data_IF_735283833378
#
_entry.id   IF_735283833378
#
_cell.length_a   1.000
_cell.length_b   1.000
_cell.length_c   1.000
_cell.angle_alpha   90.00
_cell.angle_beta   90.00
_cell.angle_gamma   90.00
#
_symmetry.space_group_name_H-M   'P 1'
#
loop_
_entity.id
_entity.type
_entity.pdbx_description
1 polymer ?
#
# COMPACT_ATOMS: atom_id res chain seq x y z
N UNK A 1 26.20 -5.50 4.39
CA UNK A 1 25.48 -3.90 4.57
C UNK A 1 24.64 -4.37 3.44
N UNK A 2 23.06 -4.86 4.12
CA UNK A 2 22.23 -5.10 3.56
C UNK A 2 21.55 -3.39 2.89
N UNK A 3 21.50 -3.24 1.21
CA UNK A 3 20.93 -2.78 0.95
C UNK A 3 19.68 -2.96 1.43
N UNK A 4 19.01 -1.60 1.53
CA UNK A 4 17.69 -1.23 1.49
C UNK A 4 16.52 -1.43 0.51
N UNK A 5 15.41 -2.28 0.75
CA UNK A 5 14.47 -2.33 -0.11
C UNK A 5 14.02 -1.03 -0.73
N UNK A 6 13.70 -1.15 -2.04
CA UNK A 6 13.03 0.36 -2.53
C UNK A 6 11.95 0.28 -1.64
N UNK A 7 12.25 1.79 -1.32
CA UNK A 7 10.62 2.41 -0.79
C UNK A 7 9.69 1.89 -1.64
N UNK A 8 8.79 1.60 -1.51
CA UNK A 8 7.51 1.87 -2.09
C UNK A 8 7.20 3.07 -2.32
N UNK A 9 6.64 3.44 -3.24
CA UNK A 9 6.14 4.81 -3.18
C UNK A 9 4.87 4.92 -2.36
N UNK A 10 4.88 4.91 -1.49
CA UNK A 10 3.84 5.29 -0.33
C UNK A 10 3.85 6.45 -0.01
N UNK A 11 3.26 7.51 -0.65
CA UNK A 11 3.14 8.89 -0.58
C UNK A 11 2.08 9.19 0.02
N UNK A 12 1.98 9.84 1.52
CA UNK A 12 1.36 9.74 2.79
C UNK A 12 0.12 11.23 2.10
N UNK A 13 -1.11 11.27 0.87
CA UNK A 13 -1.69 12.44 1.13
C UNK A 13 -2.72 11.36 1.23
N UNK A 14 -3.78 12.20 2.56
CA UNK A 14 -5.19 11.96 2.88
C UNK A 14 -6.41 12.22 1.94
N UNK A 15 -7.17 11.61 1.43
CA UNK A 15 -7.92 11.74 0.57
C UNK A 15 -9.31 12.23 1.06
N UNK A 16 -9.24 13.21 0.71
CA UNK A 16 -10.62 14.17 0.98
C UNK A 16 -10.84 15.39 -0.31
N UNK A 17 -12.04 14.79 -1.35
CA UNK A 17 -12.11 16.09 -1.69
C UNK A 17 -13.13 17.37 -1.83
N UNK A 18 -13.00 18.54 -2.29
CA UNK A 18 -13.59 19.94 -1.94
C UNK A 18 -13.80 20.73 -3.21
N UNK A 19 -14.97 21.26 -3.48
CA UNK A 19 -14.92 21.94 -4.59
C UNK A 19 -14.67 23.45 -4.19
N UNK A 20 -14.48 24.45 -4.53
CA UNK A 20 -13.58 25.54 -4.77
C UNK A 20 -14.62 26.93 -3.91
N UNK A 21 -14.10 27.95 -3.70
CA UNK A 21 -14.38 29.50 -2.91
C UNK A 21 -13.47 29.94 -2.40
N UNK A 22 -12.98 31.10 -2.68
CA UNK A 22 -11.95 31.47 -2.14
C UNK A 22 -12.35 32.55 -0.97
N UNK A 23 -12.20 32.58 0.25
CA UNK A 23 -11.62 34.05 1.37
C UNK A 23 -11.61 33.22 2.73
N UNK A 24 -10.47 34.11 3.51
CA UNK A 24 -10.11 33.97 4.43
C UNK A 24 -9.60 32.12 5.15
N UNK A 25 -9.11 32.41 6.59
CA UNK A 25 -9.18 30.96 6.90
C UNK A 25 -10.02 30.26 7.50
N UNK A 26 -10.86 29.30 6.66
CA UNK A 26 -11.87 28.44 6.58
C UNK A 26 -12.51 28.39 8.07
N UNK A 27 -13.73 28.71 8.57
CA UNK A 27 -13.95 28.86 10.11
C UNK A 27 -14.18 27.59 10.28
N UNK A 28 -13.79 26.65 10.51
CA UNK A 28 -14.10 24.97 10.59
C UNK A 28 -12.53 25.07 11.13
N UNK A 29 -11.52 25.50 11.27
CA UNK A 29 -10.38 25.82 11.97
C UNK A 29 -10.57 26.23 13.48
N UNK A 30 -11.89 27.08 14.02
CA UNK A 30 -12.01 26.82 15.39
C UNK A 30 -12.40 26.14 15.41
N UNK A 31 -12.99 24.85 15.37
CA UNK A 31 -13.19 23.59 15.91
C UNK A 31 -12.09 22.03 16.22
N UNK A 32 -11.17 22.77 15.75
CA UNK A 32 -9.72 21.99 16.21
C UNK A 32 -9.77 21.46 17.65
N UNK A 33 -9.94 22.45 18.66
CA UNK A 33 -10.28 21.84 19.81
C UNK A 33 -10.84 21.22 20.53
N UNK A 34 -11.98 21.09 19.77
CA UNK A 34 -13.59 20.14 20.03
C UNK A 34 -13.15 19.00 19.24
N UNK A 35 -12.44 19.08 18.25
CA UNK A 35 -11.83 17.75 17.54
C UNK A 35 -10.64 17.01 18.12
N UNK A 36 -9.60 17.71 18.81
CA UNK A 36 -8.86 16.83 19.71
C UNK A 36 -9.37 16.35 20.82
N UNK A 37 -10.52 17.30 21.53
CA UNK A 37 -10.49 16.90 22.76
C UNK A 37 -11.48 15.23 22.64
N UNK A 38 -12.31 15.81 21.16
CA UNK A 38 -13.31 14.41 20.64
C UNK A 38 -12.45 13.00 20.89
N UNK A 39 -11.31 13.49 19.73
CA UNK A 39 -10.26 12.12 19.39
C UNK A 39 -9.61 11.72 20.63
N UNK A 40 -9.22 12.66 21.73
CA UNK A 40 -8.77 11.81 23.02
C UNK A 40 -9.42 11.08 24.00
N UNK A 41 -10.95 11.94 23.95
CA UNK A 41 -12.39 10.91 24.42
C UNK A 41 -12.31 9.46 23.85
N UNK A 42 -12.07 9.40 22.66
CA UNK A 42 -12.58 8.33 22.20
C UNK A 42 -11.35 7.44 22.43
N UNK A 43 -10.10 7.78 22.11
CA UNK A 43 -8.71 7.24 22.31
C UNK A 43 -7.76 6.52 23.83
N UNK A 44 -8.13 8.01 24.40
CA UNK A 44 -7.71 7.60 26.21
C UNK A 44 -6.20 8.76 25.52
N UNK A 45 -5.97 8.86 24.47
CA UNK A 45 -4.65 9.86 24.42
C UNK A 45 -5.14 11.29 24.07
N UNK A 46 -3.80 11.63 24.94
CA UNK A 46 -3.79 13.52 24.87
C UNK A 46 -3.54 14.21 23.73
N UNK A 47 -3.52 14.78 23.21
CA UNK A 47 -2.51 15.98 22.58
C UNK A 47 -1.44 16.69 23.27
N UNK A 48 -1.10 16.39 23.57
CA UNK A 48 0.99 17.13 24.20
C UNK A 48 1.27 18.32 23.86
N UNK A 49 0.77 18.76 22.51
CA UNK A 49 1.11 20.60 22.28
C UNK A 49 -0.46 20.49 20.74
N UNK A 50 -0.60 21.88 21.05
CA UNK A 50 -1.31 22.44 19.55
C UNK A 50 -1.06 21.63 18.67
N UNK A 51 -1.64 21.47 17.50
CA UNK A 51 -1.32 21.40 16.24
C UNK A 51 -1.60 22.38 15.36
N UNK A 52 -0.41 22.80 15.04
CA UNK A 52 -0.20 23.72 14.03
C UNK A 52 -0.98 23.92 12.54
N UNK A 53 -0.89 24.60 12.13
CA UNK A 53 -2.26 24.57 10.58
C UNK A 53 -1.84 25.68 9.71
N UNK A 54 -1.54 25.28 8.43
CA UNK A 54 -1.33 26.60 6.94
C UNK A 54 -2.64 25.86 6.06
N UNK A 55 -2.60 26.89 4.87
CA UNK A 55 -3.43 26.70 4.07
C UNK A 55 -2.34 26.93 2.89
N UNK A 56 -2.75 25.86 1.76
CA UNK A 56 -1.84 26.04 0.55
C UNK A 56 -2.77 25.63 -1.01
N UNK A 57 -2.49 26.41 -2.08
CA UNK A 57 -2.84 25.95 -3.26
C UNK A 57 -2.38 24.91 -3.95
N UNK A 58 -3.04 24.54 -4.74
CA UNK A 58 -3.17 23.37 -5.76
C UNK A 58 -1.57 23.36 -6.24
N UNK A 59 -1.49 24.57 -6.55
CA UNK A 59 0.15 24.26 -7.01
C UNK A 59 1.50 24.39 -5.94
N UNK A 60 0.71 25.33 -4.92
CA UNK A 60 2.08 24.65 -3.38
C UNK A 60 2.04 23.33 -3.55
N UNK A 61 0.85 22.37 -3.05
CA UNK A 61 0.67 20.99 -2.91
C UNK A 61 1.61 20.34 -3.72
N UNK A 62 1.52 21.00 -5.15
CA UNK A 62 2.52 20.02 -6.15
C UNK A 62 4.07 20.41 -6.09
N UNK A 63 4.38 21.33 -5.69
CA UNK A 63 5.51 21.94 -5.58
C UNK A 63 5.96 20.88 -3.75
N UNK A 64 4.68 21.48 -3.32
CA UNK A 64 5.58 20.19 -2.06
C UNK A 64 5.63 18.92 -2.52
N UNK A 65 4.98 17.90 -3.04
CA UNK A 65 5.03 16.88 -2.94
C UNK A 65 5.68 16.35 -3.92
N UNK A 66 6.84 17.28 -5.16
CA UNK A 66 7.80 16.72 -5.82
C UNK A 66 8.97 17.23 -5.19
N UNK A 67 9.01 18.49 -4.45
CA UNK A 67 9.85 18.29 -3.40
C UNK A 67 9.92 16.97 -2.33
N UNK A 68 9.04 16.81 -1.67
CA UNK A 68 8.77 15.20 -0.97
C UNK A 68 9.44 14.24 -2.16
N UNK A 69 9.53 13.77 -2.95
CA UNK A 69 9.30 13.18 -3.80
C UNK A 69 10.91 13.20 -4.07
N UNK A 70 11.72 14.12 -4.48
CA UNK A 70 12.94 14.52 -5.13
C UNK A 70 14.07 14.11 -3.27
N UNK A 71 13.31 14.29 -2.49
CA UNK A 71 14.52 14.46 -1.47
C UNK A 71 14.09 13.08 -0.76
N UNK A 72 13.32 12.01 -0.56
CA UNK A 72 12.53 10.74 -0.14
C UNK A 72 13.32 10.12 -1.19
N UNK A 73 13.19 9.88 -2.28
CA UNK A 73 13.44 8.72 -3.22
C UNK A 73 14.82 9.20 -4.16
N UNK A 74 15.56 8.26 -4.17
CA UNK A 74 16.47 8.43 -5.60
C UNK A 74 15.87 8.18 -7.11
N UNK A 75 16.10 8.71 -7.94
CA UNK A 75 15.89 8.40 -9.13
C UNK A 75 16.02 6.67 -9.96
N UNK A 76 16.85 6.47 -9.38
CA UNK A 76 17.26 4.84 -9.47
C UNK A 76 15.96 3.97 -8.41
N UNK A 77 15.64 4.46 -7.19
CA UNK A 77 15.03 3.57 -6.53
C UNK A 77 14.05 3.69 -7.42
N UNK A 78 13.03 4.48 -7.66
CA UNK A 78 12.26 4.93 -8.56
C UNK A 78 12.03 4.14 -9.87
N UNK A 79 13.21 4.12 -10.45
CA UNK A 79 13.40 3.13 -11.67
C UNK A 79 12.77 1.40 -11.56
N UNK A 80 13.66 1.41 -10.47
CA UNK A 80 14.04 -0.12 -9.60
C UNK A 80 12.36 -0.74 -9.25
N UNK A 81 11.75 0.35 -8.88
CA UNK A 81 10.38 -0.17 -8.30
C UNK A 81 9.90 -0.09 -9.28
N UNK A 82 9.37 0.91 -10.74
CA UNK A 82 9.05 0.54 -11.69
C UNK A 82 8.67 -0.52 -12.60
N UNK A 83 10.55 -1.06 -12.71
CA UNK A 83 10.90 -2.14 -13.60
C UNK A 83 10.38 -3.72 -12.72
N UNK A 84 10.64 -3.44 -11.63
CA UNK A 84 9.94 -4.95 -10.38
C UNK A 84 8.73 -4.99 -10.65
N UNK A 85 7.30 -3.58 -10.41
CA UNK A 85 5.97 -3.86 -10.99
C UNK A 85 5.61 -4.27 -12.22
N UNK A 86 6.46 -3.63 -13.27
CA UNK A 86 6.05 -4.23 -14.79
C UNK A 86 6.39 -5.89 -14.91
N UNK A 87 7.90 -5.92 -14.48
CA UNK A 87 8.30 -7.68 -14.74
C UNK A 87 7.12 -8.39 -13.82
N UNK A 88 6.51 -8.35 -13.03
CA UNK A 88 5.42 -8.90 -11.78
C UNK A 88 4.20 -8.43 -12.60
N UNK A 89 4.24 -7.90 -14.00
CA UNK A 89 2.88 -7.55 -14.27
C UNK A 89 1.84 -6.99 -13.54
N UNK A 90 1.84 -6.23 -12.67
CA UNK A 90 1.10 -5.21 -11.50
C UNK A 90 0.84 -3.87 -12.48
N UNK A 91 1.66 -3.36 -13.10
CA UNK A 91 1.44 -2.07 -14.27
C UNK A 91 2.06 -2.62 -15.49
N UNK A 92 1.32 -1.76 -16.43
CA UNK A 92 1.62 -2.04 -18.12
C UNK A 92 3.20 -1.46 -17.85
N UNK A 93 3.40 -2.03 -19.15
CA UNK A 93 4.81 -1.40 -19.55
C UNK A 93 5.32 -0.29 -19.91
N UNK A 94 4.22 1.05 -20.48
CA UNK A 94 4.30 1.86 -20.93
C UNK A 94 3.98 2.70 -19.63
N UNK A 95 3.45 2.47 -18.53
CA UNK A 95 3.09 3.36 -17.43
C UNK A 95 4.15 3.78 -17.24
N UNK A 96 4.05 5.11 -16.62
CA UNK A 96 5.27 6.38 -15.92
C UNK A 96 5.06 5.78 -14.41
N UNK A 97 5.34 5.70 -13.56
CA UNK A 97 4.84 4.88 -11.88
C UNK A 97 5.38 6.75 -11.46
N UNK A 98 6.22 7.70 -12.16
CA UNK A 98 6.93 8.56 -11.23
C UNK A 98 5.44 9.75 -11.80
N UNK A 99 5.74 9.93 -13.36
CA UNK A 99 4.38 11.09 -13.63
C UNK A 99 3.11 11.14 -13.04
N UNK A 100 2.80 9.32 -12.81
CA UNK A 100 1.36 9.22 -12.76
C UNK A 100 0.92 9.28 -10.81
N UNK A 101 2.07 8.91 -10.05
CA UNK A 101 2.26 9.05 -9.07
C UNK A 101 1.92 10.48 -8.37
N UNK A 102 2.58 11.36 -9.19
CA UNK A 102 2.41 12.91 -8.73
C UNK A 102 1.32 13.81 -8.85
N UNK A 103 0.32 13.02 -10.61
CA UNK A 103 -0.91 13.74 -10.77
C UNK A 103 -2.19 13.43 -9.79
N UNK A 104 -2.02 11.72 -9.51
CA UNK A 104 -3.46 11.40 -8.89
C UNK A 104 -3.11 11.94 -7.67
N UNK A 105 -1.65 12.21 -6.50
CA UNK A 105 -1.67 12.51 -5.47
C UNK A 105 -2.12 14.28 -5.09
N UNK A 106 -2.05 14.79 -6.63
CA UNK A 106 -2.54 16.42 -6.56
C UNK A 106 -4.04 16.28 -6.61
N UNK A 107 -4.40 15.48 -7.61
CA UNK A 107 -6.01 15.43 -8.21
C UNK A 107 -6.65 14.95 -6.68
N UNK A 108 -6.19 14.20 -5.88
CA UNK A 108 -7.13 13.88 -4.33
C UNK A 108 -7.13 14.47 -3.21
N UNK A 109 -5.95 15.40 -3.33
CA UNK A 109 -5.76 15.53 -1.92
C UNK A 109 -6.83 16.93 -1.33
N UNK A 110 -7.32 16.71 0.07
CA UNK A 110 -7.80 18.35 0.35
C UNK A 110 -7.37 18.76 1.41
N UNK A 111 -6.78 17.93 2.77
CA UNK A 111 -5.73 18.46 3.36
C UNK A 111 -4.55 17.32 3.36
N UNK A 112 -3.90 17.25 4.70
CA UNK A 112 -2.75 16.20 4.99
C UNK A 112 -1.95 17.35 5.95
N UNK A 113 -1.39 15.87 7.19
CA UNK A 113 -0.69 15.92 7.72
C UNK A 113 0.53 16.26 7.46
N UNK A 114 1.51 16.64 7.76
CA UNK A 114 3.24 16.77 7.66
C UNK A 114 3.85 16.34 8.62
N UNK A 115 4.04 14.91 8.99
CA UNK A 115 4.68 14.64 10.27
C UNK A 115 5.88 15.12 10.46
N UNK A 116 6.78 15.64 9.03
CA UNK A 116 7.97 15.79 9.38
C UNK A 116 8.31 17.70 9.68
N UNK A 117 6.79 18.15 9.13
CA UNK A 117 6.87 19.57 9.75
C UNK A 117 6.04 19.74 11.58
N UNK A 118 5.55 18.46 11.26
CA UNK A 118 4.17 18.20 12.53
C UNK A 118 3.27 19.52 12.53
N UNK A 119 2.46 19.56 10.81
CA UNK A 119 2.07 20.80 10.81
C UNK A 119 0.49 20.17 9.43
N UNK A 120 -0.49 20.47 10.20
CA UNK A 120 -1.61 20.28 9.23
C UNK A 120 -1.63 21.30 8.07
N UNK A 121 -2.08 20.85 6.63
CA UNK A 121 -2.20 21.93 5.83
C UNK A 121 -3.50 21.68 5.50
N UNK A 122 -4.02 22.62 4.47
CA UNK A 122 -5.45 22.45 3.95
C UNK A 122 -5.81 23.07 2.99
N UNK A 123 -6.02 22.60 1.51
CA UNK A 123 -6.19 23.44 0.33
C UNK A 123 -7.11 24.56 0.66
N UNK A 124 -6.88 25.47 0.12
CA UNK A 124 -6.97 26.82 -0.10
C UNK A 124 -8.65 26.72 -0.93
N UNK A 125 -9.28 27.47 -0.85
CA UNK A 125 -11.06 26.91 -0.98
C UNK A 125 -11.72 26.09 -0.16
N UNK A 126 -11.34 25.63 0.73
CA UNK A 126 -11.99 24.54 1.48
C UNK A 126 -13.46 25.21 2.06
N UNK A 127 -15.01 24.79 1.64
CA UNK A 127 -16.09 25.43 2.40
C UNK A 127 -16.27 25.21 3.39
N UNK A 128 -15.91 24.21 4.40
CA UNK A 128 -16.25 23.80 5.73
C UNK A 128 -17.20 23.00 6.08
N UNK A 129 -17.59 22.58 4.49
CA UNK A 129 -18.66 21.57 4.77
C UNK A 129 -18.48 19.99 5.37
N UNK A 130 -18.97 19.35 5.35
CA UNK A 130 -19.30 18.17 6.07
C UNK A 130 -17.77 17.33 5.75
N UNK A 131 -17.47 17.11 4.43
CA UNK A 131 -16.63 16.74 3.82
C UNK A 131 -14.95 17.15 4.22
N UNK A 132 -14.53 18.52 4.54
CA UNK A 132 -13.50 19.12 4.77
C UNK A 132 -13.59 18.90 6.36
N UNK A 133 -14.48 19.37 7.04
CA UNK A 133 -14.29 19.07 8.43
C UNK A 133 -14.17 17.56 9.07
N UNK A 134 -14.66 16.27 7.87
CA UNK A 134 -14.19 14.81 8.30
C UNK A 134 -12.68 14.82 7.93
N UNK A 135 -12.56 15.66 6.88
CA UNK A 135 -11.02 15.23 6.38
C UNK A 135 -10.16 16.00 7.58
N UNK A 136 -10.55 16.73 8.26
CA UNK A 136 -9.97 17.85 10.10
C UNK A 136 -9.37 16.22 10.90
N UNK A 137 -10.86 15.63 11.01
CA UNK A 137 -11.16 14.80 11.74
C UNK A 137 -9.93 13.51 11.53
N UNK A 138 -9.65 13.15 10.33
CA UNK A 138 -8.71 12.53 9.97
C UNK A 138 -7.23 12.67 10.31
N UNK A 139 -7.09 14.00 9.53
CA UNK A 139 -5.71 14.34 10.25
C UNK A 139 -4.76 14.85 10.91
N UNK A 140 -6.19 15.14 12.08
CA UNK A 140 -6.09 15.38 13.67
C UNK A 140 -6.20 14.18 13.99
N UNK A 141 -6.40 13.12 13.20
CA UNK A 141 -5.80 11.82 14.37
C UNK A 141 -4.77 10.96 13.93
N UNK A 142 -4.01 11.80 13.07
CA UNK A 142 -2.70 11.22 12.67
C UNK A 142 -1.37 12.19 13.42
N UNK A 143 -2.31 13.51 13.72
CA UNK A 143 -0.96 14.65 14.48
C UNK A 143 -1.23 13.63 15.48
N UNK A 144 -2.45 13.20 16.40
CA UNK A 144 -2.63 12.42 17.53
C UNK A 144 -1.52 11.34 17.60
N UNK A 145 -1.79 10.77 16.52
CA UNK A 145 -0.37 9.05 16.44
C UNK A 145 0.75 9.71 16.63
N UNK A 146 1.11 10.70 15.96
CA UNK A 146 2.35 10.95 15.68
C UNK A 146 3.18 11.73 16.93
N UNK A 147 2.57 12.41 17.73
CA UNK A 147 2.58 13.15 18.91
C UNK A 147 2.82 12.20 19.86
N UNK A 148 2.86 10.51 20.22
CA UNK A 148 2.55 9.76 20.92
C UNK A 148 4.01 8.87 19.96
N UNK A 149 3.52 8.51 18.94
CA UNK A 149 4.45 7.24 18.21
C UNK A 149 5.64 7.47 16.94
N UNK A 150 5.55 9.11 16.78
CA UNK A 150 6.71 9.23 16.14
C UNK A 150 6.72 8.74 14.45
N UNK A 151 5.08 8.80 13.76
CA UNK A 151 4.82 8.13 12.36
C UNK A 151 5.86 8.45 11.73
N UNK A 152 6.78 9.14 11.48
CA UNK A 152 8.16 9.49 10.55
C UNK A 152 8.99 8.33 10.78
N UNK A 153 9.37 7.85 12.10
CA UNK A 153 10.16 6.79 12.86
C UNK A 153 9.52 5.68 11.98
N UNK A 154 8.18 5.59 12.47
CA UNK A 154 7.16 4.09 12.35
C UNK A 154 7.43 4.31 10.89
N UNK A 155 7.47 4.61 10.15
CA UNK A 155 7.49 4.18 8.75
C UNK A 155 8.63 3.86 7.73
N UNK A 156 9.73 4.59 8.48
CA UNK A 156 11.22 4.17 8.68
C UNK A 156 11.61 3.00 9.09
N UNK A 157 10.83 2.83 9.98
CA UNK A 157 11.51 1.25 10.36
C UNK A 157 10.66 0.07 9.42
N UNK A 158 9.29 0.83 8.74
CA UNK A 158 8.58 -0.71 8.19
C UNK A 158 9.42 -0.53 6.47
N UNK A 159 10.25 0.40 6.47
CA UNK A 159 11.24 0.45 4.77
C UNK A 159 12.05 -1.14 4.68
N UNK A 160 12.20 -1.71 5.72
CA UNK A 160 12.62 -2.85 5.90
C UNK A 160 12.20 -3.74 4.88
N UNK A 161 10.96 -3.73 4.68
CA UNK A 161 9.73 -4.83 4.04
C UNK A 161 8.91 -4.06 3.47
N UNK A 162 8.68 -4.32 1.75
CA UNK A 162 7.75 -3.54 1.25
C UNK A 162 6.29 -4.39 1.56
N UNK A 163 5.58 -5.49 1.85
CA UNK A 163 4.47 -5.84 2.36
C UNK A 163 4.43 -5.56 3.95
N UNK A 164 5.55 -5.27 5.50
CA UNK A 164 5.52 -4.43 5.98
C UNK A 164 5.15 -3.43 5.69
N UNK A 165 5.82 -2.66 4.76
CA UNK A 165 5.42 -0.99 4.30
C UNK A 165 3.99 -0.97 4.46
N UNK A 166 3.41 -1.58 3.35
CA UNK A 166 2.10 -1.45 3.28
C UNK A 166 1.28 -1.83 4.56
N UNK A 167 1.39 -2.68 5.16
CA UNK A 167 0.93 -2.86 6.27
C UNK A 167 0.92 -1.55 7.01
N UNK A 168 1.91 -1.38 7.55
CA UNK A 168 1.76 0.05 8.51
C UNK A 168 1.29 1.01 7.78
N UNK A 169 1.38 1.55 6.71
CA UNK A 169 0.47 2.20 5.87
C UNK A 169 -1.09 1.94 6.15
N UNK A 170 -1.28 0.72 6.18
CA UNK A 170 -2.97 0.84 6.22
C UNK A 170 -3.30 0.42 8.45
N UNK A 171 -2.21 0.36 8.92
CA UNK A 171 -2.29 0.97 10.52
C UNK A 171 -2.93 2.40 10.71
N UNK A 172 -1.93 3.23 10.09
CA UNK A 172 -1.79 4.89 10.35
C UNK A 172 -3.01 5.04 9.46
N UNK A 173 -4.01 4.65 8.37
CA UNK A 173 -4.55 5.32 7.16
C UNK A 173 -5.99 4.62 8.22
N UNK A 174 -6.30 3.47 8.36
CA UNK A 174 -6.89 2.82 8.88
C UNK A 174 -7.34 3.29 10.42
N UNK A 175 -7.14 3.30 11.11
CA UNK A 175 -6.81 4.12 12.49
C UNK A 175 -7.43 5.77 11.97
N UNK A 176 -6.79 5.97 11.46
CA UNK A 176 -7.36 7.83 10.97
C UNK A 176 -8.73 7.99 10.76
N UNK A 177 -9.02 6.69 9.47
CA UNK A 177 -10.83 6.38 8.89
C UNK A 177 -11.08 5.81 10.06
N UNK A 178 -10.58 4.72 11.03
CA UNK A 178 -12.24 4.57 11.95
C UNK A 178 -12.12 5.25 13.03
N UNK A 179 -11.36 6.45 13.15
CA UNK A 179 -11.41 7.30 14.20
C UNK A 179 -12.25 8.47 13.75
N UNK A 180 -12.43 8.79 12.73
CA UNK A 180 -13.23 9.71 12.33
C UNK A 180 -14.48 8.85 11.85
N UNK A 181 -14.52 7.96 11.38
CA UNK A 181 -16.06 7.18 11.85
C UNK A 181 -16.51 7.25 13.11
N UNK A 182 -15.85 6.90 13.96
CA UNK A 182 -16.26 7.15 15.48
C UNK A 182 -16.94 8.46 16.33
N UNK A 183 -15.57 9.44 15.20
CA UNK A 183 -16.08 10.68 16.10
C UNK A 183 -17.32 11.62 15.63
N UNK A 184 -18.06 10.68 14.12
CA UNK A 184 -18.99 11.46 13.85
C UNK A 184 -20.12 10.76 13.84
N UNK A 185 -20.01 9.44 14.76
CA UNK A 185 -21.16 8.43 15.23
C UNK A 185 -21.44 8.95 16.20
N UNK A 186 -20.32 9.35 17.11
CA UNK A 186 -20.53 9.85 18.79
C UNK A 186 -21.35 11.35 18.56
N UNK A 187 -21.05 12.15 17.70
CA UNK A 187 -21.75 13.51 17.35
C UNK A 187 -23.22 13.00 17.22
N UNK A 188 -23.52 12.38 16.66
CA UNK A 188 -25.23 12.06 16.43
C UNK A 188 -25.49 11.09 17.88
N UNK A 189 -24.94 11.00 18.49
CA UNK A 189 -25.25 10.13 20.21
C UNK A 189 -25.23 8.58 19.78
N UNK A 190 -24.48 8.78 18.93
CA UNK A 190 -24.36 7.00 18.57
C UNK A 190 -23.19 6.35 20.00
N UNK A 191 -23.45 4.99 19.91
CA UNK A 191 -22.13 4.06 20.75
C UNK A 191 -20.83 4.68 20.30
N UNK A 192 -20.12 4.24 21.19
CA UNK A 192 -18.20 4.71 21.47
C UNK A 192 -17.97 3.43 20.13
N UNK A 193 -18.62 2.35 19.53
CA UNK A 193 -18.06 1.71 18.87
C UNK A 193 -18.48 2.01 17.50
N UNK A 194 -17.79 1.73 16.47
CA UNK A 194 -18.44 1.63 14.97
C UNK A 194 -19.25 1.15 14.39
N UNK A 195 -20.77 1.17 14.45
CA UNK A 195 -21.63 0.21 13.97
C UNK A 195 -20.93 -0.53 12.61
N UNK A 196 -21.19 -1.76 12.43
CA UNK A 196 -20.95 -2.62 11.34
C UNK A 196 -21.04 -1.65 9.62
N UNK A 197 -22.53 -1.72 9.98
CA UNK A 197 -23.28 -0.76 8.60
C UNK A 197 -22.47 0.33 8.08
N UNK A 198 -22.11 1.15 9.15
CA UNK A 198 -21.25 2.62 8.81
C UNK A 198 -20.07 2.20 8.48
N UNK A 199 -19.03 1.35 8.74
CA UNK A 199 -17.99 0.24 8.18
C UNK A 199 -18.12 0.18 6.81
N UNK A 200 -19.23 -0.42 6.40
CA UNK A 200 -19.82 -1.18 5.11
C UNK A 200 -20.04 -0.01 4.15
N UNK A 201 -20.78 0.76 4.57
CA UNK A 201 -20.68 2.28 4.01
C UNK A 201 -19.56 3.15 3.44
N UNK A 202 -18.50 3.04 4.26
CA UNK A 202 -17.96 4.07 4.48
C UNK A 202 -16.63 3.25 3.33
N UNK A 203 -16.67 2.04 3.70
CA UNK A 203 -15.87 1.06 2.58
C UNK A 203 -16.55 1.33 1.39
N UNK A 204 -17.57 0.86 1.05
CA UNK A 204 -18.23 1.26 -0.36
C UNK A 204 -18.10 2.70 -0.67
N UNK A 205 -17.77 3.75 -0.26
CA UNK A 205 -17.96 5.19 -0.39
C UNK A 205 -16.42 5.46 -0.77
N UNK A 206 -15.44 5.22 0.06
CA UNK A 206 -14.01 4.89 -0.33
C UNK A 206 -13.67 4.14 -1.93
N UNK A 207 -14.30 3.05 -1.86
CA UNK A 207 -13.83 2.49 -3.03
C UNK A 207 -14.37 3.26 -3.99
N UNK A 208 -15.75 3.29 -4.14
CA UNK A 208 -16.65 4.34 -5.16
C UNK A 208 -16.28 6.01 -5.71
N UNK A 209 -15.75 6.62 -4.51
CA UNK A 209 -15.34 8.21 -4.95
C UNK A 209 -14.08 8.02 -5.42
N UNK A 210 -13.66 7.07 -5.42
CA UNK A 210 -12.23 7.24 -6.01
C UNK A 210 -12.56 7.20 -7.13
N UNK A 211 -13.75 6.42 -8.08
CA UNK A 211 -13.63 6.28 -9.40
C UNK A 211 -14.43 7.51 -9.85
N UNK A 212 -14.44 8.63 -9.24
CA UNK A 212 -14.96 9.81 -9.58
C UNK A 212 -13.91 10.33 -10.50
N UNK A 213 -12.76 10.51 -9.57
CA UNK A 213 -11.37 11.00 -10.28
C UNK A 213 -11.11 10.44 -11.57
N UNK A 214 -10.63 11.59 -12.79
CA UNK A 214 -10.43 10.98 -14.07
C UNK A 214 -8.99 10.30 -14.07
N UNK A 215 -7.65 10.91 -13.11
CA UNK A 215 -6.73 10.34 -13.43
C UNK A 215 -6.65 8.86 -12.37
N UNK A 216 -7.35 9.12 -11.65
CA UNK A 216 -7.38 7.89 -10.49
C UNK A 216 -7.91 6.61 -11.31
N UNK A 217 -9.06 6.47 -12.19
CA UNK A 217 -9.84 5.99 -13.10
C UNK A 217 -9.41 5.06 -13.79
N UNK A 218 -8.35 6.29 -14.28
CA UNK A 218 -7.33 5.51 -15.86
C UNK A 218 -6.08 4.75 -15.07
N UNK A 219 -6.12 4.78 -13.69
CA UNK A 219 -4.78 4.39 -13.07
C UNK A 219 -4.86 2.48 -13.67
N UNK A 220 -3.79 1.47 -13.27
CA UNK A 220 -3.79 0.76 -13.54
C UNK A 220 -4.21 0.15 -12.06
N UNK A 221 -4.68 -1.12 -12.21
CA UNK A 221 -5.93 -2.13 -10.94
C UNK A 221 -4.64 -1.51 -9.21
N UNK A 222 -3.54 -2.25 -9.80
CA UNK A 222 -2.55 -2.31 -8.70
C UNK A 222 -2.26 -0.90 -7.92
N UNK A 223 -2.05 0.16 -9.16
CA UNK A 223 -2.01 1.61 -8.50
C UNK A 223 -3.34 2.25 -7.61
N UNK A 224 -4.91 1.56 -8.11
CA UNK A 224 -5.69 2.45 -7.43
C UNK A 224 -6.29 1.08 -6.08
N UNK A 225 -5.89 -0.04 -6.00
CA UNK A 225 -5.66 -0.93 -4.91
C UNK A 225 -4.95 -0.20 -3.52
N UNK A 226 -3.91 -0.13 -4.25
CA UNK A 226 -2.44 0.60 -3.15
C UNK A 226 -3.42 1.47 -3.05
N UNK A 227 -3.36 2.60 -3.29
CA UNK A 227 -4.59 3.65 -2.84
C UNK A 227 -5.55 3.46 -1.82
N UNK A 228 -6.17 2.57 -2.29
CA UNK A 228 -7.58 2.69 -1.71
C UNK A 228 -7.69 1.51 -0.18
N UNK A 229 -6.45 0.56 -0.08
CA UNK A 229 -6.62 -0.55 0.57
C UNK A 229 -6.14 -0.02 1.99
N UNK A 230 -5.26 0.89 2.08
CA UNK A 230 -4.72 1.47 3.79
C UNK A 230 -5.77 2.29 4.17
N UNK A 231 -6.83 2.69 3.61
CA UNK A 231 -8.10 3.38 3.84
C UNK A 231 -9.28 2.01 4.27
N UNK A 232 -9.57 1.46 3.14
CA UNK A 232 -10.62 0.41 3.80
C UNK A 232 -10.27 -0.84 4.40
N UNK A 233 -9.56 -1.50 3.90
CA UNK A 233 -8.73 -3.08 4.77
C UNK A 233 -8.10 -1.96 6.04
N UNK A 234 -7.33 -0.95 6.34
CA UNK A 234 -6.71 -0.73 7.29
C UNK A 234 -8.18 -0.32 8.76
N UNK A 235 -8.89 0.31 7.97
CA UNK A 235 -10.42 0.44 9.42
C UNK A 235 -10.81 -0.44 9.43
N UNK A 236 -11.14 -1.85 8.51
CA UNK A 236 -11.51 -3.19 9.18
C UNK A 236 -10.32 -3.49 9.99
N UNK A 237 -9.17 -3.24 9.66
CA UNK A 237 -8.24 -4.14 10.53
C UNK A 237 -8.42 -3.60 11.98
N UNK A 238 -8.54 -2.12 11.88
CA UNK A 238 -8.32 -1.39 13.60
C UNK A 238 -9.58 -1.71 13.90
N UNK A 239 -11.15 -1.64 13.52
CA UNK A 239 -11.96 -1.96 14.48
C UNK A 239 -12.17 -3.71 14.68
N UNK A 240 -11.58 -4.53 14.01
CA UNK A 240 -11.14 -5.92 14.49
C UNK A 240 -10.64 -5.86 15.57
N UNK A 241 -9.18 -5.54 15.57
CA UNK A 241 -8.47 -5.66 16.75
C UNK A 241 -8.80 -4.59 17.77
N UNK A 242 -9.79 -3.41 17.50
CA UNK A 242 -10.44 -2.56 19.01
C UNK A 242 -11.85 -3.47 19.45
N UNK A 243 -12.47 -4.35 18.67
CA UNK A 243 -13.23 -4.73 19.56
C UNK A 243 -12.31 -6.42 20.01
N UNK A 244 -11.62 -6.75 19.97
CA UNK A 244 -10.57 -7.01 20.97
C UNK A 244 -10.09 -6.55 21.93
N UNK A 245 -9.67 -5.33 22.18
CA UNK A 245 -8.53 -5.12 22.92
C UNK A 245 -8.93 -3.84 23.40
N UNK A 246 -10.07 -2.92 22.70
CA UNK A 246 -10.34 -1.89 22.94
C UNK A 246 -9.58 -0.49 22.83
N UNK A 247 -9.72 -0.02 23.93
CA UNK A 247 -8.76 1.14 23.64
C UNK A 247 -7.33 0.70 23.44
N UNK A 248 -6.89 0.61 24.26
CA UNK A 248 -5.77 -0.24 24.36
C UNK A 248 -5.17 -0.83 22.59
N UNK A 249 -6.00 -1.12 21.72
CA UNK A 249 -5.72 -1.24 20.32
C UNK A 249 -4.83 0.06 19.73
N UNK A 250 -5.15 1.43 19.96
CA UNK A 250 -5.18 2.44 19.40
C UNK A 250 -3.01 2.49 19.82
N UNK A 251 -2.56 2.46 20.73
CA UNK A 251 -1.38 1.92 21.11
C UNK A 251 -0.30 0.43 20.19
N UNK A 252 -1.68 -0.41 20.74
CA UNK A 252 -1.37 -1.82 20.29
C UNK A 252 -0.60 -1.58 18.64
N UNK A 253 -1.20 -1.12 17.16
CA UNK A 253 -0.95 -1.33 16.35
C UNK A 253 0.54 -0.46 15.89
N UNK A 254 0.34 0.45 16.70
CA UNK A 254 1.48 1.25 16.40
C UNK A 254 2.98 0.62 17.27
N UNK A 255 2.89 -0.09 18.90
CA UNK A 255 4.07 -0.55 19.47
C UNK A 255 4.08 -1.37 18.96
N UNK A 256 3.78 -2.20 18.41
CA UNK A 256 3.62 -3.94 17.66
C UNK A 256 2.64 -4.46 16.07
N UNK A 257 3.31 -3.31 15.44
CA UNK A 257 3.02 -3.31 13.79
C UNK A 257 3.13 -4.76 13.19
N UNK A 258 1.67 -4.50 12.42
CA UNK A 258 1.70 -5.38 11.81
C UNK A 258 2.93 -5.76 10.74
N UNK A 259 3.66 -7.10 10.50
CA UNK A 259 4.72 -7.50 9.57
C UNK A 259 4.03 -7.78 7.81
N UNK A 260 2.72 -7.73 7.86
CA UNK A 260 2.30 -8.14 6.39
C UNK A 260 1.28 -7.71 6.44
N UNK A 261 0.15 -7.72 5.07
CA UNK A 261 -0.66 -7.21 4.74
C UNK A 261 -1.63 -8.19 4.74
N UNK A 262 -1.50 -9.70 4.85
CA UNK A 262 -1.95 -10.72 5.49
C UNK A 262 -2.18 -10.21 6.58
N UNK A 263 -1.70 -10.08 7.89
CA UNK A 263 -2.04 -10.02 9.18
C UNK A 263 -3.04 -8.32 8.67
N UNK A 264 -2.67 -7.83 8.03
CA UNK A 264 -4.30 -6.46 7.85
C UNK A 264 -5.30 -7.23 7.27
N UNK A 265 -5.55 -8.06 6.34
CA UNK A 265 -6.32 -8.90 5.77
C UNK A 265 -7.23 -9.73 7.03
N UNK A 266 -6.20 -10.34 7.65
CA UNK A 266 -6.92 -11.62 8.46
C UNK A 266 -6.40 -10.91 9.98
N UNK A 267 -7.23 -10.54 10.58
CA UNK A 267 -6.62 -9.77 12.11
C UNK A 267 -6.44 -10.47 13.21
N UNK A 268 -7.53 -11.89 13.04
CA UNK A 268 -7.19 -12.57 13.78
C UNK A 268 -5.50 -13.55 13.83
N UNK A 269 -4.62 -13.53 12.64
CA UNK A 269 -3.17 -13.90 12.37
C UNK A 269 -2.05 -12.91 13.47
N UNK A 270 -2.93 -11.70 13.15
CA UNK A 270 -2.36 -10.21 13.69
C UNK A 270 -1.96 -11.05 15.40
N UNK A 271 -3.42 -10.96 15.80
CA UNK A 271 -3.77 -11.35 17.42
C UNK A 271 -3.15 -12.40 18.22
N UNK A 272 -2.75 -13.17 16.88
CA UNK A 272 -1.96 -14.33 17.51
C UNK A 272 -0.41 -14.61 17.11
N UNK A 273 0.16 -12.95 16.49
CA UNK A 273 1.30 -12.75 16.28
C UNK A 273 2.22 -13.95 14.95
N UNK A 274 1.35 -14.67 14.23
CA UNK A 274 1.70 -15.17 13.18
C UNK A 274 2.51 -14.57 12.07
N UNK A 275 3.79 -14.47 11.65
CA UNK A 275 4.85 -14.13 11.32
C UNK A 275 4.63 -14.42 10.19
N UNK A 276 4.89 -14.22 8.81
CA UNK A 276 5.06 -14.12 7.53
C UNK A 276 6.67 -15.18 7.39
N UNK A 277 6.16 -15.74 6.21
CA UNK A 277 7.29 -16.37 5.86
C UNK A 277 8.58 -15.45 4.48
N UNK A 278 9.49 -15.96 4.65
CA UNK A 278 10.48 -15.49 3.95
C UNK A 278 11.68 -15.97 2.83
N UNK A 279 11.20 -16.90 2.20
CA UNK A 279 11.92 -17.71 1.49
C UNK A 279 12.89 -17.09 0.49
N UNK A 280 14.33 -17.47 0.67
CA UNK A 280 14.75 -16.98 -0.62
C UNK A 280 14.59 -17.21 -1.83
N UNK A 281 14.98 -16.20 -2.74
CA UNK A 281 14.82 -15.76 -4.10
C UNK A 281 15.59 -17.09 -4.91
N UNK A 282 15.41 -17.69 -6.09
CA UNK A 282 16.34 -18.44 -6.30
C UNK A 282 17.67 -17.87 -7.31
N UNK A 283 18.58 -18.72 -6.95
CA UNK A 283 19.62 -18.58 -7.35
C UNK A 283 19.61 -18.20 -8.93
N UNK A 284 20.51 -17.31 -9.51
CA UNK A 284 20.88 -17.44 -11.04
C UNK A 284 22.25 -17.67 -11.61
N UNK A 285 21.82 -18.48 -12.39
CA UNK A 285 23.25 -18.83 -13.41
C UNK A 285 24.19 -17.70 -13.36
N UNK A 286 25.82 -17.47 -13.14
CA UNK A 286 26.16 -16.45 -13.63
C UNK A 286 26.16 -15.48 -12.84
N UNK A 287 25.52 -15.21 -11.47
CA UNK A 287 24.97 -14.74 -10.53
C UNK A 287 26.04 -13.27 -10.06
N UNK A 288 27.36 -13.27 -10.43
CA UNK A 288 28.49 -12.13 -10.46
C UNK A 288 28.76 -11.35 -11.84
N UNK A 289 27.93 -11.82 -13.07
CA UNK A 289 27.18 -10.88 -13.94
C UNK A 289 26.02 -9.64 -14.15
N UNK A 290 25.73 -9.59 -12.25
CA UNK A 290 24.57 -8.89 -12.40
C UNK A 290 25.04 -8.08 -11.13
N UNK A 291 24.14 -6.97 -10.84
CA UNK A 291 24.43 -6.22 -9.94
C UNK A 291 22.36 -6.05 -9.30
N UNK A 292 22.31 -6.39 -8.34
CA UNK A 292 21.60 -5.96 -7.47
C UNK A 292 20.80 -4.78 -7.65
N UNK A 293 19.79 -4.34 -7.92
CA UNK A 293 18.80 -2.73 -8.56
C UNK A 293 18.15 -2.90 -7.13
N UNK A 294 17.13 -3.91 -6.51
CA UNK A 294 16.29 -3.96 -5.69
C UNK A 294 16.18 -5.61 -4.82
N UNK A 295 15.87 -5.24 -3.98
CA UNK A 295 15.37 -6.65 -3.10
C UNK A 295 13.72 -6.46 -2.15
N UNK A 296 13.44 -6.92 -1.82
CA UNK A 296 11.96 -6.95 -1.22
C UNK A 296 11.00 -8.04 -0.84
N UNK A 297 9.51 -7.65 -0.74
CA UNK A 297 8.96 -8.78 -0.61
C UNK A 297 7.70 -8.80 -1.32
N UNK A 298 6.61 -9.56 -1.59
CA UNK A 298 4.85 -9.22 -1.97
C UNK A 298 4.06 -9.95 -0.85
N UNK A 299 3.06 -8.64 -0.44
CA UNK A 299 2.08 -9.81 0.37
C UNK A 299 1.06 -9.92 -0.20
N UNK A 300 0.18 -10.77 0.59
CA UNK A 300 -0.98 -11.20 -0.13
C UNK A 300 -2.35 -10.12 -1.06
N UNK A 301 -2.12 -8.90 -0.21
CA UNK A 301 -2.63 -7.55 -1.10
C UNK A 301 -2.35 -8.11 -2.54
N UNK A 302 -0.79 -7.76 -2.69
CA UNK A 302 0.22 -8.08 -3.86
C UNK A 302 -0.18 -8.75 -4.79
N UNK A 303 -0.13 -10.36 -4.12
CA UNK A 303 -0.87 -11.31 -4.84
C UNK A 303 -1.95 -11.50 -5.29
N UNK A 304 -3.35 -10.98 -4.51
CA UNK A 304 -4.75 -10.75 -4.63
C UNK A 304 -4.57 -9.82 -5.92
N UNK A 305 -4.07 -8.20 -6.25
CA UNK A 305 -4.70 -7.13 -6.78
C UNK A 305 -3.95 -8.54 -8.29
N UNK A 306 -2.51 -9.14 -8.24
CA UNK A 306 -1.43 -9.23 -9.67
C UNK A 306 -2.86 -10.82 -9.90
N UNK A 307 -3.62 -11.62 -9.18
CA UNK A 307 -3.97 -12.69 -9.58
C UNK A 307 -5.39 -12.04 -9.98
N UNK A 308 -6.28 -11.17 -9.35
CA UNK A 308 -7.23 -10.75 -10.07
C UNK A 308 -7.60 -10.31 -11.42
N UNK A 309 -6.10 -9.60 -11.60
CA UNK A 309 -6.03 -8.60 -12.69
C UNK A 309 -5.92 -9.14 -14.25
N UNK A 310 -5.79 -10.85 -13.59
CA UNK A 310 -5.45 -11.84 -15.27
C UNK A 310 -6.48 -12.96 -15.10
N UNK A 311 -7.43 -12.85 -13.41
CA UNK A 311 -8.43 -14.55 -13.47
C UNK A 311 -9.69 -13.72 -13.38
N UNK A 312 -10.58 -13.91 -12.23
CA UNK A 312 -11.36 -13.15 -11.49
C UNK A 312 -11.11 -12.82 -10.48
N UNK A 313 -11.87 -11.40 -9.76
CA UNK A 313 -11.95 -11.80 -7.94
C UNK A 313 -12.13 -12.84 -6.94
N UNK A 314 -12.86 -13.57 -7.26
CA UNK A 314 -12.88 -14.25 -6.35
C UNK A 314 -11.89 -15.24 -6.55
N UNK A 315 -11.17 -15.81 -7.57
CA UNK A 315 -10.08 -16.78 -8.02
C UNK A 315 -8.47 -15.97 -7.33
N UNK A 316 -8.66 -14.75 -7.59
CA UNK A 316 -7.37 -14.03 -6.94
C UNK A 316 -7.58 -14.23 -5.42
N UNK A 317 -8.34 -13.31 -4.77
CA UNK A 317 -8.72 -13.67 -3.44
C UNK A 317 -8.59 -14.90 -3.15
N UNK A 318 -9.19 -15.72 -3.25
CA UNK A 318 -9.19 -17.32 -2.65
C UNK A 318 -7.75 -18.15 -3.02
N UNK A 319 -6.99 -17.52 -3.76
CA UNK A 319 -5.80 -18.14 -4.26
C UNK A 319 -4.41 -17.58 -3.15
N UNK A 320 -5.00 -16.08 -3.50
CA UNK A 320 -3.80 -15.17 -2.05
C UNK A 320 -4.41 -15.56 -0.99
N UNK A 321 -5.34 -15.77 -0.29
CA UNK A 321 -5.61 -15.96 0.82
C UNK A 321 -4.15 -17.17 1.55
N UNK A 322 -3.67 -18.15 1.07
CA UNK A 322 -2.77 -18.87 1.12
C UNK A 322 -1.25 -18.95 0.89
N UNK A 323 -1.06 -17.88 0.58
CA UNK A 323 -0.04 -17.06 0.31
C UNK A 323 0.49 -17.19 1.97
N UNK A 324 1.47 -17.86 2.29
CA UNK A 324 2.59 -17.71 3.47
C UNK A 324 3.38 -16.61 3.75
N UNK A 325 4.33 -16.29 2.44
CA UNK A 325 4.74 -14.88 1.87
C UNK A 325 5.78 -15.30 0.94
N UNK A 326 6.60 -14.29 0.17
CA UNK A 326 7.38 -14.27 -0.84
C UNK A 326 8.48 -13.18 -0.28
N UNK A 327 9.79 -13.27 -1.35
CA UNK A 327 10.69 -12.18 -1.67
C UNK A 327 11.29 -12.33 -3.02
N UNK A 328 11.33 -11.24 -3.23
CA UNK A 328 12.85 -10.90 -4.76
C UNK A 328 13.36 -10.59 -4.54
N UNK A 329 14.34 -10.43 -5.67
CA UNK A 329 15.29 -9.41 -6.18
C UNK A 329 15.34 -9.17 -7.58
N UNK A 330 15.66 -7.64 -7.99
CA UNK A 330 15.65 -7.03 -9.24
C UNK A 330 16.84 -7.40 -9.52
N UNK A 331 17.53 -7.72 -10.31
CA UNK A 331 18.78 -7.92 -11.07
C UNK A 331 19.48 -7.26 -11.91
N UNK A 332 20.10 -6.21 -12.46
CA UNK A 332 20.45 -5.48 -13.60
C UNK A 332 22.04 -6.14 -14.24
N UNK A 333 22.32 -6.95 -15.40
CA UNK A 333 23.29 -7.44 -16.41
C UNK A 333 24.20 -5.90 -16.18
N UNK A 334 25.60 -6.47 -16.05
CA UNK A 334 26.56 -5.27 -15.58
C UNK A 334 26.81 -4.55 -17.13
N UNK A 335 26.97 -5.34 -18.28
CA UNK A 335 27.39 -4.90 -18.98
C UNK A 335 25.93 -4.64 -20.22
N UNK A 336 25.55 -6.00 -20.45
CA UNK A 336 23.94 -5.78 -21.25
C UNK A 336 22.85 -5.08 -20.69
N UNK A 337 22.81 -3.85 -19.36
CA UNK A 337 22.12 -3.28 -18.69
C UNK A 337 20.44 -3.93 -18.43
N UNK A 338 20.07 -4.97 -19.07
CA UNK A 338 18.60 -5.47 -19.18
C UNK A 338 18.47 -6.17 -17.64
N UNK A 339 17.28 -5.71 -17.46
CA UNK A 339 16.61 -5.92 -16.35
C UNK A 339 15.90 -7.78 -15.82
N UNK A 340 16.73 -8.63 -15.08
CA UNK A 340 16.42 -9.99 -14.47
C UNK A 340 15.43 -10.20 -12.81
N UNK A 341 13.86 -10.54 -13.03
CA UNK A 341 13.61 -10.75 -11.43
C UNK A 341 13.40 -12.14 -11.37
N UNK A 342 14.25 -12.52 -10.05
CA UNK A 342 14.32 -13.38 -9.24
C UNK A 342 13.22 -13.43 -8.14
N UNK A 343 12.54 -14.63 -7.69
CA UNK A 343 11.40 -14.56 -6.46
C UNK A 343 10.83 -15.62 -6.54
N UNK A 344 10.69 -16.29 -5.12
CA UNK A 344 9.85 -17.10 -4.57
C UNK A 344 8.76 -16.95 -3.88
N UNK A 345 7.82 -17.53 -3.77
CA UNK A 345 6.27 -17.42 -2.83
C UNK A 345 6.43 -18.85 -2.35
N UNK A 346 6.04 -18.86 -0.79
CA UNK A 346 5.60 -19.81 0.02
C UNK A 346 4.08 -20.33 -0.13
N UNK A 347 3.39 -20.75 -0.02
CA UNK A 347 2.24 -21.20 0.11
C UNK A 347 1.86 -21.80 1.32
N UNK A 348 1.03 -22.39 1.80
CA UNK A 348 0.24 -23.14 2.84
C UNK A 348 0.18 -24.59 3.02
N UNK A 349 0.26 -24.67 1.63
CA UNK A 349 0.41 -26.53 0.89
C UNK A 349 0.83 -26.17 -0.10
N UNK A 350 1.49 -27.47 -0.63
CA UNK A 350 1.60 -27.81 -2.01
C UNK A 350 0.30 -27.92 -2.89
N UNK A 351 -0.64 -27.88 -2.74
CA UNK A 351 -1.99 -27.99 -3.64
C UNK A 351 -2.07 -26.50 -3.91
N UNK A 352 -2.54 -25.75 -2.50
CA UNK A 352 -1.81 -24.28 -2.99
C UNK A 352 -1.59 -23.41 -3.63
N UNK A 353 0.03 -24.12 -4.00
CA UNK A 353 1.27 -23.75 -4.61
C UNK A 353 1.01 -24.25 -5.91
N UNK A 354 0.63 -25.30 -5.96
CA UNK A 354 0.17 -26.07 -7.42
C UNK A 354 -1.20 -24.91 -8.00
N UNK A 355 -2.51 -24.65 -7.44
CA UNK A 355 -3.12 -24.05 -7.72
C UNK A 355 -2.92 -22.22 -8.23
N UNK A 356 -1.76 -21.31 -7.42
CA UNK A 356 -1.16 -20.47 -7.99
C UNK A 356 -0.64 -20.44 -9.03
N UNK A 357 0.64 -22.10 -9.49
CA UNK A 357 1.03 -21.99 -10.32
C UNK A 357 0.30 -22.01 -11.78
N UNK A 358 -0.85 -22.65 -12.02
CA UNK A 358 -1.96 -22.71 -13.03
C UNK A 358 -2.34 -21.40 -12.94
N UNK A 359 -2.79 -20.78 -12.34
CA UNK A 359 -3.41 -19.56 -12.42
C UNK A 359 -1.64 -17.88 -12.24
N UNK A 360 -0.61 -18.44 -12.44
CA UNK A 360 0.66 -18.25 -13.07
C UNK A 360 0.79 -18.00 -14.26
N UNK A 361 -0.07 -19.06 -14.88
CA UNK A 361 0.28 -19.62 -16.51
C UNK A 361 -0.81 -18.25 -16.97
N UNK A 362 -1.87 -17.74 -16.66
CA UNK A 362 -2.75 -16.72 -17.17
C UNK A 362 -2.19 -15.95 -16.93
N UNK A 363 -1.18 -15.31 -15.70
CA UNK A 363 -0.43 -14.48 -15.19
C UNK A 363 0.73 -13.91 -16.35
N UNK A 364 1.47 -15.12 -16.89
CA UNK A 364 2.17 -14.67 -18.11
C UNK A 364 1.86 -14.65 -19.31
N UNK A 365 0.84 -15.21 -19.96
CA UNK A 365 0.06 -14.80 -20.98
C UNK A 365 -0.72 -14.07 -20.72
N UNK A 366 -1.04 -13.07 -19.33
CA UNK A 366 -2.28 -11.74 -19.91
C UNK A 366 -0.88 -10.41 -19.86
N UNK A 367 0.31 -10.35 -18.94
CA UNK A 367 1.24 -9.44 -19.03
C UNK A 367 1.97 -8.74 -20.11
N UNK A 368 2.20 -10.10 -20.70
CA UNK A 368 3.33 -10.37 -22.30
C UNK A 368 2.64 -10.12 -23.26
N UNK A 369 2.94 -9.27 -24.15
CA UNK A 369 2.49 -9.43 -25.16
C UNK A 369 2.61 -10.80 -26.20
N UNK A 370 3.64 -11.00 -26.27
CA UNK A 370 4.11 -12.52 -26.74
C UNK A 370 4.62 -13.04 -25.69
N UNK A 371 3.66 -14.55 -25.72
CA UNK A 371 4.56 -16.00 -24.90
C UNK A 371 4.80 -17.16 -25.77
N UNK A 372 5.78 -17.09 -25.91
CA UNK A 372 6.14 -19.00 -26.70
C UNK A 372 6.15 -19.88 -25.44
N UNK A 373 5.44 -20.56 -25.17
CA UNK A 373 5.72 -21.59 -23.71
C UNK A 373 6.54 -23.01 -24.63
N UNK A 374 7.69 -22.76 -23.71
CA UNK A 374 8.85 -24.34 -24.26
C UNK A 374 8.52 -25.56 -23.52
N UNK A 375 7.96 -25.41 -22.05
CA UNK A 375 7.41 -25.91 -20.70
C UNK A 375 5.92 -25.64 -20.24
N UNK A 376 4.86 -26.64 -20.28
CA UNK A 376 3.89 -26.34 -19.43
C UNK A 376 3.39 -27.56 -18.66
N UNK A 377 4.08 -27.85 -17.39
CA UNK A 377 3.68 -28.80 -17.02
C UNK A 377 3.23 -29.01 -15.26
N UNK A 378 2.19 -29.75 -14.86
CA UNK A 378 1.77 -29.39 -13.14
C UNK A 378 2.82 -28.59 -12.36
N UNK A 379 4.12 -28.56 -13.22
CA UNK A 379 5.70 -28.18 -11.66
C UNK A 379 6.17 -27.24 -11.89
N UNK A 380 6.02 -26.81 -13.57
CA UNK A 380 6.89 -26.13 -14.11
C UNK A 380 6.48 -25.02 -15.47
N UNK A 381 6.65 -24.06 -15.53
CA UNK A 381 5.93 -23.32 -16.24
C UNK A 381 7.50 -22.37 -17.52
N UNK A 382 8.01 -23.27 -18.21
CA UNK A 382 8.87 -22.36 -19.15
C UNK A 382 9.09 -21.88 -20.62
N UNK A 383 9.80 -21.14 -20.92
CA UNK A 383 9.34 -20.38 -22.12
C UNK A 383 10.24 -19.20 -22.54
N UNK A 384 9.57 -18.49 -23.20
CA UNK A 384 10.43 -16.84 -23.80
C UNK A 384 8.90 -15.95 -24.18
N UNK A 385 9.49 -14.35 -23.73
CA UNK A 385 8.30 -13.81 -23.73
C UNK A 385 8.78 -12.12 -24.70
N UNK A 386 8.29 -11.23 -25.08
CA UNK A 386 9.18 -10.23 -25.19
C UNK A 386 10.19 -9.34 -24.55
N UNK A 387 9.99 -10.13 -22.78
CA UNK A 387 11.11 -9.66 -22.13
C UNK A 387 12.06 -10.46 -21.96
N UNK A 388 11.60 -11.18 -22.46
CA UNK A 388 13.07 -12.46 -22.31
C UNK A 388 12.43 -13.71 -21.94
N UNK A 389 13.55 -14.64 -21.26
CA UNK A 389 13.32 -16.37 -21.32
C UNK A 389 12.53 -16.48 -19.57
N UNK A 390 12.03 -17.27 -19.30
CA UNK A 390 11.41 -17.08 -18.30
C UNK A 390 11.16 -18.48 -17.74
N UNK A 391 11.30 -18.94 -16.54
CA UNK A 391 10.93 -20.22 -15.74
C UNK A 391 10.46 -19.88 -14.43
N UNK A 392 9.43 -20.60 -14.39
CA UNK A 392 8.42 -21.15 -12.96
C UNK A 392 8.19 -22.49 -12.78
N UNK A 393 8.68 -22.70 -11.66
CA UNK A 393 8.52 -24.29 -11.11
C UNK A 393 8.27 -24.37 -9.72
N UNK A 394 7.95 -25.51 -9.07
CA UNK A 394 7.14 -26.03 -8.02
C UNK A 394 8.23 -26.92 -7.12
N UNK A 395 8.20 -26.68 -6.10
CA UNK A 395 9.23 -27.17 -5.21
C UNK A 395 8.45 -27.24 -3.82
N UNK A 396 7.50 -28.50 -3.51
CA UNK A 396 7.38 -28.31 -2.02
C UNK A 396 5.89 -27.59 -2.33
N UNK A 397 5.59 -26.69 -1.10
CA UNK A 397 5.19 -25.35 -1.09
C UNK A 397 5.45 -24.17 -1.89
N UNK A 398 6.48 -24.04 -2.35
CA UNK A 398 7.38 -23.01 -2.86
C UNK A 398 7.39 -23.06 -4.38
N UNK A 399 7.20 -21.79 -5.19
CA UNK A 399 7.13 -21.31 -6.50
C UNK A 399 8.17 -20.29 -6.63
N UNK A 400 8.99 -21.23 -7.21
CA UNK A 400 10.43 -20.36 -7.50
C UNK A 400 10.14 -19.66 -9.05
N UNK A 401 10.27 -18.42 -9.15
CA UNK A 401 10.68 -17.34 -10.49
C UNK A 401 12.10 -17.04 -11.03
N UNK A 402 11.78 -16.77 -12.43
CA UNK A 402 13.44 -16.37 -12.83
C UNK A 402 12.48 -15.80 -14.56
N UNK A 403 13.04 -14.15 -14.11
CA UNK A 403 11.92 -13.85 -15.68
C UNK A 403 12.71 -12.56 -16.60
N UNK A 404 12.80 -12.36 -17.29
CA UNK A 404 14.06 -11.69 -18.47
C UNK A 404 15.31 -11.74 -18.45
N UNK A 405 15.50 -13.04 -18.11
CA UNK A 405 16.89 -13.64 -19.25
C UNK A 405 17.12 -13.81 -20.32
N UNK A 406 18.60 -13.52 -20.80
CA UNK A 406 18.76 -12.77 -22.34
C UNK A 406 19.32 -14.32 -22.77
N UNK A 407 19.12 -15.54 -22.17
CA UNK A 407 19.63 -16.90 -22.28
C UNK A 407 18.44 -17.78 -21.85
N UNK A 408 18.30 -18.96 -22.32
CA UNK A 408 17.06 -20.27 -21.68
C UNK A 408 17.96 -20.83 -20.59
N UNK A 409 16.67 -20.91 -19.52
CA UNK A 409 16.74 -21.13 -18.46
C UNK A 409 16.48 -22.60 -18.19
N UNK A 410 17.59 -23.51 -17.82
CA UNK A 410 17.16 -24.94 -17.94
C UNK A 410 17.58 -25.30 -16.24
#
# INVERSE_FOLDING_TARGET
MKLPSAPRIALFVALAAALLHAAGPPPFFSEIGAIEQGLSNITGLRFIHPVPYGVLNKDQLRAFLEQRIRKTLKPGDIRAEELTLKLLGLIPSDFDLRQNTVDLLTEQAAAFYDYNKKKLFVLEGSSGGIEERTALVHELAHALADQHFHLGKYIQEGARSDDGSTARLAVMEGQATWLMAAYLAKQDGGPAEVPDRMLDLMTESIQSSARDYPVFSKAPLYIRESLVFPYAGGMLFQNAVFRKLGRASFAEVFTHPPLSTKQIMHPDLYLAHHAPSNPPPPGLPDRRAFRTLAEGNLGEFDYNVLLTQYSTEDQGKAAAAHLAGSSYALLEHKHGKFPVLIYASTWDSPESAHQYLELYGKVLRGKWKTVEMQSETPYELAGHSDAGYFRTWLVGATVNHIEGSKSPLH
#
